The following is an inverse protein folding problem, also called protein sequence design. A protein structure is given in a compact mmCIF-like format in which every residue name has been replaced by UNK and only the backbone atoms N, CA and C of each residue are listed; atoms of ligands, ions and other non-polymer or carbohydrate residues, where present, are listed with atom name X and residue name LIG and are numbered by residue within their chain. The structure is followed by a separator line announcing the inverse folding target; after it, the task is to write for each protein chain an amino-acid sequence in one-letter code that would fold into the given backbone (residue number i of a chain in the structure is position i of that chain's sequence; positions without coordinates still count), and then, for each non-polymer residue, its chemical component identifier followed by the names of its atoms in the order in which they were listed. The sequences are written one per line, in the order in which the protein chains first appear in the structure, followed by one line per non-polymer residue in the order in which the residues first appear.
data_IF_966699850278
#
_entry.id   IF_966699850278
#
_cell.length_a   1.000
_cell.length_b   1.000
_cell.length_c   1.000
_cell.angle_alpha   90.00
_cell.angle_beta   90.00
_cell.angle_gamma   90.00
#
_symmetry.space_group_name_H-M   'P 1'
#
loop_
_entity.id
_entity.type
_entity.pdbx_description
1 polymer ?
#
# COMPACT_ATOMS: atom_id res chain seq x y z
N UNK A 1 -29.98 -1.56 -10.02
CA UNK A 1 -29.36 -2.99 -8.79
C UNK A 1 -28.58 -2.11 -8.14
N UNK A 2 -28.18 -2.62 -6.69
CA UNK A 2 -27.17 -2.05 -5.93
C UNK A 2 -26.22 -2.43 -6.35
N UNK A 3 -25.12 -2.11 -6.31
CA UNK A 3 -23.53 -2.89 -6.68
C UNK A 3 -22.40 -2.75 -5.48
N UNK A 4 -21.55 -3.59 -5.72
CA UNK A 4 -20.35 -3.90 -4.88
C UNK A 4 -19.61 -2.60 -5.11
N UNK A 5 -19.00 -2.14 -3.95
CA UNK A 5 -17.87 -1.21 -3.74
C UNK A 5 -16.94 -1.75 -2.97
N UNK A 6 -15.41 -1.88 -3.85
CA UNK A 6 -14.06 -2.31 -3.76
C UNK A 6 -13.58 -0.77 -3.17
N UNK A 7 -13.42 -0.78 -1.61
CA UNK A 7 -12.78 -0.02 -0.93
C UNK A 7 -11.44 0.24 -0.48
N UNK A 8 -10.64 1.29 -1.02
CA UNK A 8 -9.14 1.09 0.05
C UNK A 8 -9.65 2.20 1.02
N UNK A 9 -9.24 1.18 2.24
CA UNK A 9 -9.64 1.77 3.77
C UNK A 9 -8.15 2.90 4.32
N UNK A 10 -7.16 2.89 3.11
CA UNK A 10 -6.14 3.79 3.67
C UNK A 10 -5.31 2.61 4.51
N UNK A 11 -4.00 3.73 5.02
CA UNK A 11 -2.62 2.38 5.18
C UNK A 11 -2.93 2.13 7.01
N UNK A 12 -3.74 2.90 7.80
CA UNK A 12 -3.94 2.80 9.03
C UNK A 12 -5.08 4.13 9.49
N UNK A 13 -4.61 4.64 9.94
CA UNK A 13 -4.91 5.93 10.48
C UNK A 13 -6.68 6.19 9.78
N UNK A 14 -7.65 6.39 10.42
CA UNK A 14 -9.22 6.18 9.99
C UNK A 14 -9.44 7.44 9.10
N UNK A 15 -8.93 8.65 9.22
CA UNK A 15 -8.85 9.90 8.58
C UNK A 15 -8.07 10.00 7.28
N UNK A 16 -7.55 8.87 6.67
CA UNK A 16 -6.32 8.62 5.35
C UNK A 16 -7.51 8.01 4.51
N UNK A 17 -8.59 7.17 4.72
CA UNK A 17 -9.64 7.10 3.92
C UNK A 17 -9.76 7.82 2.53
N UNK A 18 -10.61 7.82 1.63
CA UNK A 18 -11.26 8.71 1.06
C UNK A 18 -12.53 9.12 1.53
N UNK A 19 -13.20 10.38 1.40
CA UNK A 19 -14.38 11.13 1.60
C UNK A 19 -15.23 10.01 1.52
N UNK A 20 -15.06 9.72 -0.34
CA UNK A 20 -15.85 8.90 -0.95
C UNK A 20 -16.43 7.09 -0.73
N UNK A 21 -14.92 6.86 -0.21
CA UNK A 21 -15.03 5.59 0.40
C UNK A 21 -15.65 5.69 2.23
N UNK A 22 -15.52 6.82 2.91
CA UNK A 22 -16.04 7.02 4.07
C UNK A 22 -17.63 7.12 4.17
N UNK A 23 -18.06 7.65 3.05
CA UNK A 23 -19.56 7.57 2.72
C UNK A 23 -19.91 6.42 2.45
N UNK A 24 -19.77 6.22 1.35
CA UNK A 24 -20.03 4.59 1.39
C UNK A 24 -20.55 3.46 2.29
N UNK A 25 -19.00 3.82 3.26
CA UNK A 25 -19.10 2.48 4.33
C UNK A 25 -20.35 2.98 5.49
N UNK A 26 -20.59 4.20 5.64
CA UNK A 26 -21.50 4.98 6.42
C UNK A 26 -22.93 4.42 5.73
N UNK A 27 -22.95 4.11 4.25
CA UNK A 27 -24.71 3.62 3.63
C UNK A 27 -24.68 2.68 3.65
N UNK A 28 -23.38 2.01 3.65
CA UNK A 28 -23.37 0.42 3.41
C UNK A 28 -24.40 -0.71 4.57
N UNK A 29 -25.58 -1.52 3.59
CA UNK A 29 -25.92 -2.50 4.64
C UNK A 29 -25.19 -3.65 5.03
N UNK A 30 -24.27 -4.12 3.88
CA UNK A 30 -23.22 -5.40 4.50
C UNK A 30 -21.81 -4.49 3.87
N UNK A 31 -20.96 -4.97 5.32
CA UNK A 31 -19.40 -4.32 5.09
C UNK A 31 -18.74 -5.78 5.15
N UNK A 32 -18.01 -6.17 4.21
CA UNK A 32 -16.67 -7.35 4.15
C UNK A 32 -15.60 -6.38 4.63
N UNK A 33 -14.81 -6.40 5.44
CA UNK A 33 -13.25 -5.68 5.56
C UNK A 33 -12.13 -6.87 5.96
N UNK A 34 -11.15 -6.45 5.74
CA UNK A 34 -9.61 -7.18 5.85
C UNK A 34 -9.24 -7.12 7.18
N UNK A 35 -10.08 -7.46 8.48
CA UNK A 35 -9.72 -7.76 9.84
C UNK A 35 -8.29 -7.58 10.28
N UNK A 36 -7.41 -8.01 9.21
CA UNK A 36 -5.99 -8.26 9.41
C UNK A 36 -5.27 -6.88 9.33
N UNK A 37 -5.54 -5.83 8.59
CA UNK A 37 -5.01 -5.20 8.31
C UNK A 37 -5.52 -3.98 8.19
N UNK A 38 -6.79 -4.00 8.33
CA UNK A 38 -7.92 -2.82 8.33
C UNK A 38 -8.59 -2.47 9.86
N UNK A 39 -7.99 -1.40 10.53
CA UNK A 39 -8.28 -1.11 11.85
C UNK A 39 -9.88 -1.11 11.93
N UNK A 40 -10.30 -1.24 12.75
CA UNK A 40 -11.93 -1.49 13.33
C UNK A 40 -12.18 0.18 12.99
N UNK A 41 -11.93 0.64 13.74
CA UNK A 41 -12.07 2.64 13.95
C UNK A 41 -12.30 2.99 12.07
N UNK A 42 -11.94 2.52 10.85
CA UNK A 42 -12.43 2.40 9.76
C UNK A 42 -13.30 2.70 9.60
N UNK A 43 -14.33 1.48 9.83
CA UNK A 43 -15.37 0.93 9.63
C UNK A 43 -16.38 1.60 10.65
N UNK A 44 -16.24 1.98 11.85
CA UNK A 44 -17.09 1.95 12.78
C UNK A 44 -18.22 3.56 12.65
N UNK A 45 -18.03 3.69 11.41
CA UNK A 45 -18.49 5.16 10.99
C UNK A 45 -19.95 4.21 10.83
N UNK A 46 -20.16 3.39 10.87
CA UNK A 46 -21.40 1.83 9.96
C UNK A 46 -22.52 3.15 10.51
N UNK A 47 -23.42 2.76 9.77
CA UNK A 47 -24.96 3.05 9.92
C UNK A 47 -25.63 1.54 10.77
N UNK A 48 -26.66 2.26 11.97
CA UNK A 48 -27.33 0.74 12.88
C UNK A 48 -28.14 -0.13 11.65
N UNK A 49 -28.07 -1.60 12.04
CA UNK A 49 -27.79 -2.45 11.91
C UNK A 49 -26.95 -3.20 10.30
N UNK A 50 -26.03 -2.51 9.71
CA UNK A 50 -25.11 -3.40 8.83
C UNK A 50 -24.56 -4.24 9.60
N UNK A 51 -24.73 -5.49 8.66
CA UNK A 51 -23.64 -6.47 8.67
C UNK A 51 -22.63 -6.27 8.68
N UNK A 52 -21.92 -6.85 9.42
CA UNK A 52 -20.11 -6.83 9.14
C UNK A 52 -19.68 -7.83 9.23
N UNK A 53 -18.71 -8.19 8.20
CA UNK A 53 -17.93 -9.63 8.09
C UNK A 53 -16.47 -9.23 8.40
N UNK A 54 -15.51 -10.03 8.84
CA UNK A 54 -14.01 -10.06 8.64
C UNK A 54 -14.01 -10.94 8.04
N UNK A 55 -13.37 -10.99 6.94
CA UNK A 55 -12.57 -11.38 5.94
C UNK A 55 -11.31 -12.15 5.89
N UNK A 56 -10.76 -12.14 7.10
CA UNK A 56 -9.41 -12.72 7.48
C UNK A 56 -10.04 -14.40 8.09
N UNK A 57 -10.89 -15.02 7.66
CA UNK A 57 -11.35 -16.00 8.10
C UNK A 57 -11.95 -16.48 7.45
N UNK A 58 -12.62 -15.69 6.44
CA UNK A 58 -13.33 -16.61 5.04
C UNK A 58 -12.04 -16.82 4.25
N UNK A 59 -12.61 -17.86 3.23
CA UNK A 59 -13.01 -18.19 1.97
C UNK A 59 -13.25 -17.05 0.85
N UNK A 60 -12.38 -16.96 -0.57
CA UNK A 60 -12.84 -16.24 -1.68
C UNK A 60 -14.54 -16.84 -1.72
N UNK A 61 -15.23 -18.33 -1.80
CA UNK A 61 -16.60 -18.89 -1.68
C UNK A 61 -16.90 -18.06 -0.82
N UNK A 62 -16.75 -18.24 0.27
CA UNK A 62 -17.54 -17.61 1.87
C UNK A 62 -18.27 -15.86 1.50
N UNK A 63 -17.04 -15.25 1.11
CA UNK A 63 -16.66 -13.68 0.68
C UNK A 63 -17.90 -13.03 -0.30
N UNK A 64 -17.78 -14.25 -1.88
CA UNK A 64 -19.09 -14.22 -2.92
C UNK A 64 -20.22 -14.41 -2.41
N UNK A 65 -20.23 -15.40 -1.23
CA UNK A 65 -22.03 -16.00 -1.16
C UNK A 65 -22.37 -14.86 -0.44
N UNK A 66 -21.26 -14.44 0.74
CA UNK A 66 -22.07 -13.04 1.30
C UNK A 66 -22.65 -11.80 0.30
N UNK A 67 -21.53 -11.41 -0.47
CA UNK A 67 -21.22 -10.74 -1.65
C UNK A 67 -23.15 -10.78 -2.16
N UNK A 68 -22.89 -11.68 -2.99
CA UNK A 68 -24.18 -12.28 -3.95
C UNK A 68 -25.66 -12.49 -3.82
N UNK A 69 -25.59 -12.94 -1.96
CA UNK A 69 -26.86 -12.75 -1.36
C UNK A 69 -26.90 -11.31 -1.18
N UNK A 70 -26.86 -10.51 -0.75
CA UNK A 70 -26.66 -9.03 -0.31
C UNK A 70 -27.62 -8.65 -1.39
N UNK A 71 -26.58 -8.44 -2.33
CA UNK A 71 -26.77 -7.34 -3.65
C UNK A 71 -28.61 -8.43 -3.99
N UNK A 72 -28.55 -9.24 -4.17
CA UNK A 72 -30.08 -10.24 -4.40
C UNK A 72 -31.37 -9.54 -3.37
N UNK A 73 -30.92 -8.98 -2.66
CA UNK A 73 -32.04 -8.96 -2.17
C UNK A 73 -31.64 -7.11 -1.87
N UNK A 74 -31.52 -6.38 -2.60
CA UNK A 74 -31.21 -5.12 -2.84
C UNK A 74 -30.35 -4.26 -1.46
N UNK A 75 -29.26 -5.05 -1.27
CA UNK A 75 -28.55 -4.55 -0.38
C UNK A 75 -27.22 -4.14 -0.73
N UNK A 76 -26.66 -2.64 -0.62
CA UNK A 76 -25.17 -2.35 -0.88
C UNK A 76 -24.17 -2.59 0.11
N UNK A 77 -23.05 -3.40 -1.18
CA UNK A 77 -22.20 -4.24 -0.25
C UNK A 77 -20.82 -3.00 -0.14
N UNK A 78 -20.30 -2.78 0.87
CA UNK A 78 -18.76 -2.09 1.03
C UNK A 78 -18.01 -3.45 0.92
N UNK A 79 -16.69 -3.43 0.71
CA UNK A 79 -15.62 -4.56 0.13
C UNK A 79 -14.33 -3.90 0.54
N UNK A 80 -13.94 -3.70 1.80
CA UNK A 80 -12.94 -2.60 2.60
C UNK A 80 -11.86 -3.59 2.32
N UNK A 81 -10.65 -3.15 1.41
CA UNK A 81 -9.16 -3.54 1.43
C UNK A 81 -8.76 -2.56 2.30
N UNK A 82 -6.77 -2.82 2.91
CA UNK A 82 -5.69 -2.30 3.21
C UNK A 82 -5.38 -1.27 1.91
N UNK A 83 -4.89 -0.57 2.85
CA UNK A 83 -4.21 0.51 1.75
C UNK A 83 -5.23 0.97 0.23
N UNK A 84 -4.51 0.37 -0.82
CA UNK A 84 -5.38 0.71 -2.37
C UNK A 84 -5.49 -0.75 -2.50
N UNK A 85 -7.31 -0.77 -2.94
CA UNK A 85 -6.96 -2.27 -3.88
C UNK A 85 -6.36 -2.90 -4.77
N UNK A 86 -5.46 -1.61 -5.71
CA UNK A 86 -4.72 -2.05 -6.79
C UNK A 86 -3.42 -2.43 -6.21
N UNK A 87 -2.88 -2.75 -5.28
CA UNK A 87 -1.62 -2.96 -4.59
C UNK A 87 -1.49 -4.15 -4.13
N UNK A 88 -1.38 -5.26 -4.39
CA UNK A 88 -1.65 -6.71 -3.71
C UNK A 88 -3.33 -6.77 -3.04
N UNK A 89 -4.19 -6.35 -3.44
CA UNK A 89 -5.27 -6.60 -2.64
C UNK A 89 -6.21 -7.53 -3.20
N UNK A 90 -5.78 -8.43 -4.18
CA UNK A 90 -6.65 -9.85 -4.26
C UNK A 90 -8.24 -9.80 -4.72
N UNK A 91 -8.21 -8.30 -5.37
CA UNK A 91 -9.60 -8.15 -5.00
C UNK A 91 -10.33 -8.52 -7.11
N UNK A 92 -9.02 -8.59 -7.69
CA UNK A 92 -9.25 -8.64 -9.23
C UNK A 92 -10.53 -9.98 -9.60
N UNK A 93 -9.60 -11.43 -8.65
CA UNK A 93 -10.59 -12.80 -8.73
C UNK A 93 -12.03 -12.37 -8.41
N UNK A 94 -12.20 -11.72 -7.54
CA UNK A 94 -13.87 -11.40 -6.57
C UNK A 94 -14.76 -10.59 -8.45
N UNK A 95 -13.43 -9.34 -8.55
CA UNK A 95 -14.62 -8.84 -9.70
C UNK A 95 -14.85 -9.97 -10.86
N UNK A 96 -13.72 -10.68 -11.48
CA UNK A 96 -14.40 -11.69 -12.21
C UNK A 96 -15.70 -12.73 -12.14
N UNK A 97 -15.60 -12.92 -10.90
CA UNK A 97 -16.75 -13.68 -10.37
C UNK A 97 -18.00 -12.94 -10.23
N UNK A 98 -17.95 -11.48 -9.75
CA UNK A 98 -18.97 -11.09 -9.66
C UNK A 98 -19.35 -10.40 -11.70
N UNK A 99 -18.89 -10.50 -12.37
CA UNK A 99 -18.80 -10.46 -13.78
C UNK A 99 -19.99 -11.60 -13.92
N UNK A 100 -19.46 -13.12 -13.89
CA UNK A 100 -20.30 -14.00 -14.36
C UNK A 100 -21.83 -13.97 -13.31
N UNK A 101 -22.05 -13.34 -12.48
CA UNK A 101 -23.16 -12.99 -11.86
C UNK A 101 -23.61 -11.68 -12.19
N UNK A 102 -23.48 -11.26 -13.53
CA UNK A 102 -23.73 -9.73 -13.50
C UNK A 102 -23.82 -8.65 -12.85
N UNK A 103 -23.09 -8.84 -11.72
CA UNK A 103 -23.21 -7.66 -10.78
C UNK A 103 -22.24 -6.79 -10.69
N UNK A 104 -22.80 -5.73 -11.24
CA UNK A 104 -22.09 -4.41 -10.97
C UNK A 104 -20.69 -4.03 -9.62
N UNK A 105 -20.03 -3.26 -10.12
CA UNK A 105 -19.08 -2.88 -8.82
C UNK A 105 -18.34 -1.37 -9.25
N UNK A 106 -17.78 -0.99 -8.37
CA UNK A 106 -16.95 0.02 -8.78
C UNK A 106 -15.92 -0.01 -7.45
N UNK A 107 -14.47 0.72 -7.85
CA UNK A 107 -13.62 0.70 -7.23
C UNK A 107 -12.81 1.79 -6.58
N UNK A 108 -12.69 2.43 -5.66
CA UNK A 108 -12.79 3.16 -4.87
C UNK A 108 -11.13 3.40 -4.08
N UNK A 109 -10.24 4.26 -4.78
CA UNK A 109 -9.18 3.87 -4.98
C UNK A 109 -8.76 5.02 -2.75
N UNK A 110 -7.57 4.04 -2.24
CA UNK A 110 -7.05 4.98 -1.21
C UNK A 110 -5.35 4.70 -1.14
N UNK A 111 -5.24 5.50 0.12
CA UNK A 111 -3.94 5.53 0.42
C UNK A 111 -3.11 4.26 0.56
N UNK A 112 -2.01 4.22 -0.45
CA UNK A 112 -1.40 2.88 -0.15
C UNK A 112 -0.14 3.16 1.15
N UNK A 113 0.22 2.29 1.88
CA UNK A 113 1.51 2.10 3.06
C UNK A 113 2.30 2.39 2.29
N UNK A 114 3.08 2.38 1.01
CA UNK A 114 4.47 2.84 1.14
C UNK A 114 4.04 4.27 0.64
N UNK A 115 3.37 5.03 0.35
CA UNK A 115 3.25 6.30 0.27
C UNK A 115 3.43 6.78 1.93
N UNK A 116 2.08 6.26 2.55
CA UNK A 116 2.17 6.95 4.02
C UNK A 116 3.67 6.53 4.86
N UNK A 117 4.44 5.52 4.38
CA UNK A 117 5.53 5.64 4.85
C UNK A 117 6.47 6.79 4.48
N UNK A 118 6.72 6.67 3.71
CA UNK A 118 7.02 8.04 2.68
C UNK A 118 6.57 9.22 3.46
N UNK A 119 5.15 9.79 3.90
CA UNK A 119 4.77 10.58 4.33
C UNK A 119 5.22 10.48 5.86
N UNK A 120 5.53 9.51 6.45
CA UNK A 120 5.81 9.30 8.13
C UNK A 120 7.50 9.81 8.04
N UNK A 121 8.76 9.50 6.94
CA UNK A 121 9.50 9.50 6.88
C UNK A 121 10.25 11.19 6.27
N UNK A 122 8.56 12.06 5.91
CA UNK A 122 8.91 12.96 5.30
C UNK A 122 9.94 13.21 3.71
N UNK A 123 9.42 12.42 3.27
CA UNK A 123 10.72 11.61 2.30
C UNK A 123 9.75 11.84 0.61
N UNK A 124 10.34 12.50 -0.27
CA UNK A 124 9.77 12.15 -1.68
C UNK A 124 10.53 11.20 -2.60
N UNK A 125 10.03 10.12 -3.03
CA UNK A 125 10.63 9.12 -4.42
C UNK A 125 11.07 9.39 -5.04
N UNK A 126 10.59 10.65 -5.69
CA UNK A 126 10.78 11.33 -6.71
C UNK A 126 11.57 12.59 -7.11
N UNK A 127 13.44 12.46 -6.66
CA UNK A 127 14.06 13.64 -6.17
C UNK A 127 14.67 13.65 -7.70
N UNK A 128 15.04 15.02 -8.30
CA UNK A 128 16.23 15.20 -9.39
C UNK A 128 17.26 14.51 -9.20
N UNK A 129 17.87 14.47 -9.79
CA UNK A 129 19.15 13.39 -10.04
C UNK A 129 19.21 12.37 -8.81
N UNK A 130 18.50 11.95 -8.66
CA UNK A 130 18.54 10.80 -7.53
C UNK A 130 17.87 9.80 -8.40
N UNK A 131 16.52 10.00 -8.25
CA UNK A 131 15.54 8.65 -9.15
C UNK A 131 14.64 9.28 -9.28
N UNK A 132 13.92 8.73 -10.50
CA UNK A 132 12.70 9.35 -10.78
C UNK A 132 11.63 8.15 -11.29
N UNK A 133 12.31 7.45 -10.55
CA UNK A 133 11.42 5.86 -10.39
C UNK A 133 11.07 5.23 -9.27
N UNK A 134 10.28 4.80 -9.31
CA UNK A 134 9.48 3.99 -7.82
C UNK A 134 9.02 2.56 -8.70
N UNK A 135 10.06 1.66 -8.10
CA UNK A 135 9.46 0.45 -8.18
C UNK A 135 9.05 -0.13 -6.36
N UNK A 136 7.49 -0.48 -6.76
CA UNK A 136 6.61 -1.63 -5.96
C UNK A 136 7.07 -2.92 -6.57
N UNK A 137 6.89 -3.73 -5.04
CA UNK A 137 7.83 -4.90 -5.58
C UNK A 137 7.09 -5.61 -4.60
N UNK A 138 7.84 -7.33 -4.52
CA UNK A 138 7.94 -8.13 -3.40
C UNK A 138 9.05 -9.04 -3.75
N UNK A 139 9.27 -9.73 -2.14
CA UNK A 139 10.34 -10.73 -2.76
C UNK A 139 9.59 -12.37 -3.61
N UNK A 140 10.08 -12.80 -3.70
CA UNK A 140 9.40 -14.25 -3.71
C UNK A 140 9.53 -14.99 -2.92
N UNK A 141 8.32 -15.34 -1.83
CA UNK A 141 7.67 -16.53 -0.94
C UNK A 141 6.72 -17.53 -1.27
N UNK A 142 5.86 -17.76 -0.29
CA UNK A 142 4.94 -18.53 -0.26
C UNK A 142 4.33 -18.68 -1.94
N UNK A 143 4.16 -17.73 -2.60
CA UNK A 143 3.89 -17.47 -3.87
C UNK A 143 4.71 -17.07 -4.85
N UNK A 144 5.18 -17.57 -6.21
CA UNK A 144 5.97 -16.76 -7.13
C UNK A 144 6.00 -15.35 -7.28
N UNK A 145 6.99 -14.75 -7.76
CA UNK A 145 7.56 -13.97 -8.69
C UNK A 145 8.36 -14.18 -9.90
N UNK A 146 7.35 -13.73 -11.21
CA UNK A 146 7.78 -13.53 -12.49
C UNK A 146 9.68 -13.89 -12.31
N UNK A 147 10.43 -14.62 -12.92
CA UNK A 147 11.74 -14.78 -12.89
C UNK A 147 12.52 -13.40 -13.42
N UNK A 148 11.70 -12.64 -14.30
CA UNK A 148 12.50 -11.54 -15.08
C UNK A 148 11.92 -10.24 -14.08
N UNK A 149 11.43 -10.23 -12.85
CA UNK A 149 10.85 -9.22 -11.54
C UNK A 149 11.37 -9.34 -10.40
N UNK A 150 12.36 -11.09 -10.26
CA UNK A 150 12.96 -11.00 -9.22
C UNK A 150 13.31 -9.67 -8.72
N UNK A 151 13.15 -9.31 -6.95
CA UNK A 151 14.31 -8.50 -6.60
C UNK A 151 15.63 -8.13 -6.84
N UNK A 152 16.13 -9.18 -7.24
CA UNK A 152 17.56 -8.91 -7.68
C UNK A 152 17.84 -8.84 -8.77
N UNK A 153 16.69 -8.96 -10.26
CA UNK A 153 16.79 -8.22 -11.45
C UNK A 153 16.75 -6.85 -11.73
N UNK A 154 15.28 -6.50 -9.98
CA UNK A 154 14.90 -5.00 -10.13
C UNK A 154 15.85 -4.18 -9.57
N UNK A 155 16.88 -4.79 -8.24
CA UNK A 155 18.16 -3.79 -7.75
C UNK A 155 18.89 -3.59 -8.90
N UNK A 156 19.26 -3.98 -10.50
CA UNK A 156 20.05 -3.40 -11.14
C UNK A 156 19.62 -1.73 -11.59
N UNK A 157 18.24 -1.66 -11.28
CA UNK A 157 17.93 -0.27 -11.92
C UNK A 157 18.75 0.84 -10.73
N UNK A 158 18.84 0.26 -9.39
CA UNK A 158 19.21 1.37 -8.13
C UNK A 158 18.16 2.32 -8.15
N UNK A 159 17.06 2.04 -8.28
CA UNK A 159 15.71 2.78 -7.96
C UNK A 159 15.48 3.36 -7.08
N UNK A 160 14.66 4.16 -6.35
CA UNK A 160 13.73 4.30 -5.54
C UNK A 160 12.67 2.57 -5.39
N UNK A 161 12.98 2.23 -4.12
CA UNK A 161 12.25 0.87 -4.04
C UNK A 161 10.90 0.94 -2.94
N UNK A 162 9.70 0.71 -2.80
CA UNK A 162 8.99 0.12 -2.12
C UNK A 162 8.97 -1.39 -2.07
N UNK A 163 9.30 -2.09 -1.12
CA UNK A 163 9.29 -3.61 -1.07
C UNK A 163 8.37 -3.98 0.17
N UNK A 164 6.95 -4.62 -0.81
CA UNK A 164 5.99 -4.85 0.12
C UNK A 164 5.83 -6.75 0.99
N UNK A 165 5.18 -7.18 1.72
CA UNK A 165 5.24 -8.19 1.97
C UNK A 165 6.44 -9.21 2.42
N UNK A 166 7.55 -9.04 2.65
CA UNK A 166 8.56 -9.17 2.67
C UNK A 166 9.75 -9.02 3.68
N UNK A 167 9.24 -8.25 4.55
CA UNK A 167 10.22 -8.07 6.14
C UNK A 167 10.28 -9.26 6.81
N UNK A 168 9.77 -10.48 7.02
CA UNK A 168 9.83 -11.96 7.71
C UNK A 168 11.36 -12.24 6.85
N UNK A 169 11.46 -12.04 6.04
CA UNK A 169 12.61 -12.20 5.29
C UNK A 169 13.72 -11.53 4.80
N UNK A 170 13.91 -10.59 5.54
CA UNK A 170 14.59 -9.02 5.74
C UNK A 170 16.15 -9.86 5.42
N UNK A 171 16.52 -10.57 5.56
CA UNK A 171 17.76 -11.52 5.39
C UNK A 171 17.91 -11.53 3.63
N UNK A 172 16.92 -12.31 3.01
CA UNK A 172 17.18 -12.38 1.66
C UNK A 172 16.71 -11.32 1.02
N UNK A 173 16.05 -9.99 1.50
CA UNK A 173 15.78 -8.53 0.96
C UNK A 173 17.18 -7.92 0.87
N UNK A 174 17.83 -8.10 2.09
CA UNK A 174 19.46 -7.37 2.05
C UNK A 174 19.95 -8.41 1.18
N UNK A 175 20.36 -9.20 0.96
CA UNK A 175 20.76 -10.07 0.09
C UNK A 175 20.88 -10.12 -1.37
N UNK A 176 19.24 -10.18 -1.77
CA UNK A 176 19.11 -9.72 -2.78
C UNK A 176 19.27 -8.44 -3.92
N UNK A 177 19.07 -7.52 -2.35
CA UNK A 177 19.68 -5.94 -3.02
C UNK A 177 21.05 -5.84 -2.72
N UNK A 178 21.92 -6.22 -2.34
CA UNK A 178 23.54 -6.14 -1.85
C UNK A 178 24.11 -6.47 -3.48
N UNK A 179 23.44 -7.43 -4.27
CA UNK A 179 24.09 -7.57 -5.66
C UNK A 179 23.92 -6.22 -6.72
N UNK A 180 23.41 -5.18 -6.31
CA UNK A 180 23.59 -4.19 -7.16
C UNK A 180 23.45 -2.74 -6.32
N UNK A 181 23.23 -2.74 -5.00
CA UNK A 181 22.94 -1.41 -4.32
C UNK A 181 24.15 -1.48 -3.59
N UNK A 182 25.01 -0.43 -3.08
CA UNK A 182 26.01 -0.19 -2.20
C UNK A 182 25.37 -0.72 -1.09
N UNK A 183 26.58 -1.13 -0.09
CA UNK A 183 26.14 -1.44 1.28
C UNK A 183 25.32 -0.68 2.27
N UNK A 184 26.31 1.04 1.93
CA UNK A 184 25.63 2.29 2.49
C UNK A 184 24.71 3.04 1.64
N UNK A 185 23.59 1.85 0.78
CA UNK A 185 22.36 2.23 0.57
C UNK A 185 21.97 2.67 1.57
N UNK A 186 20.67 4.15 2.02
CA UNK A 186 19.97 4.48 3.14
C UNK A 186 18.70 2.90 3.08
N UNK A 187 18.27 2.73 3.96
CA UNK A 187 17.03 1.47 3.86
C UNK A 187 16.24 2.20 5.23
N UNK A 188 14.96 2.17 4.69
CA UNK A 188 13.79 2.79 5.94
C UNK A 188 13.03 1.01 6.18
N UNK A 189 12.43 0.50 7.23
CA UNK A 189 11.64 -0.25 7.79
C UNK A 189 10.59 0.40 8.55
N UNK A 190 8.87 0.83 8.24
CA UNK A 190 7.91 1.36 8.53
C UNK A 190 6.88 0.20 8.54
N UNK A 191 6.84 -0.45 9.97
CA UNK A 191 6.00 -0.88 10.54
C UNK A 191 4.51 -0.24 11.16
N UNK A 192 3.73 -0.69 10.10
CA UNK A 192 2.15 -0.06 10.72
C UNK A 192 2.14 1.13 10.48
N UNK A 193 2.59 1.96 9.07
CA UNK A 193 2.61 3.36 8.67
C UNK A 193 0.98 3.77 9.16
N UNK A 194 1.29 5.41 9.41
CA UNK A 194 0.06 5.91 10.01
C UNK A 194 -0.98 5.51 11.50
N UNK A 195 -0.68 4.36 12.11
CA UNK A 195 -1.29 3.38 12.89
C UNK A 195 -0.89 4.06 14.26
N UNK A 196 -1.24 4.38 15.63
CA UNK A 196 -1.13 4.85 16.80
C UNK A 196 -0.17 4.47 17.37
N UNK A 197 0.67 3.21 17.01
CA UNK A 197 1.70 2.14 17.32
C UNK A 197 3.11 2.07 16.41
N UNK A 198 2.52 2.95 15.35
CA UNK A 198 4.14 3.34 13.85
C UNK A 198 5.27 2.73 14.63
N UNK A 199 6.18 2.14 14.28
CA UNK A 199 7.29 1.59 14.69
C UNK A 199 8.02 2.09 13.21
N UNK A 200 9.29 2.97 12.76
CA UNK A 200 10.35 3.59 12.25
C UNK A 200 11.62 2.85 12.62
N UNK A 201 12.21 2.31 11.58
CA UNK A 201 13.95 1.76 11.76
C UNK A 201 14.66 2.30 10.49
N UNK A 202 15.66 2.94 10.90
CA UNK A 202 16.42 3.51 9.92
C UNK A 202 17.78 3.13 9.76
N UNK A 203 18.65 2.61 9.02
CA UNK A 203 19.70 1.91 8.26
C UNK A 203 20.10 2.34 7.08
N UNK A 204 21.12 1.58 7.41
CA UNK A 204 21.91 1.31 5.72
C UNK A 204 21.69 -0.29 4.95
N UNK A 205 21.40 -1.11 4.00
CA UNK A 205 21.42 -2.03 3.45
C UNK A 205 22.77 -2.88 4.39
N UNK A 206 23.11 -2.72 4.77
CA UNK A 206 24.87 -3.37 5.92
C UNK A 206 23.73 -3.38 7.35
N UNK A 207 23.18 -2.53 8.02
CA UNK A 207 22.67 -2.70 9.36
C UNK A 207 21.29 -2.97 9.40
N UNK A 208 20.34 -2.71 8.20
CA UNK A 208 18.76 -2.78 8.66
C UNK A 208 18.35 -4.07 9.06
N UNK A 209 19.17 -5.21 8.57
CA UNK A 209 18.75 -6.38 8.75
C UNK A 209 18.52 -6.81 10.71
N UNK A 210 19.64 -6.60 10.87
CA UNK A 210 19.79 -6.90 12.84
C UNK A 210 19.03 -5.75 13.35
N UNK A 211 19.11 -4.47 13.06
CA UNK A 211 17.94 -2.89 13.58
C UNK A 211 16.65 -3.51 13.38
N UNK A 212 16.14 -4.48 12.53
CA UNK A 212 14.63 -4.98 12.27
C UNK A 212 14.53 -6.23 13.15
N UNK A 213 15.20 -6.81 13.36
CA UNK A 213 15.21 -8.13 13.97
C UNK A 213 15.28 -7.63 16.27
N UNK A 214 16.29 -6.38 16.09
CA UNK A 214 16.29 -5.73 17.76
C UNK A 214 14.85 -5.40 17.61
N UNK A 215 14.33 -4.55 17.04
CA UNK A 215 12.96 -3.91 16.82
C UNK A 215 11.79 -4.61 17.03
N UNK A 216 12.06 -5.96 16.97
CA UNK A 216 10.89 -7.21 16.71
C UNK A 216 10.11 -6.88 15.88
N UNK A 217 10.11 -6.28 14.19
CA UNK A 217 9.38 -6.12 13.05
C UNK A 217 9.83 -7.31 12.42
N UNK A 218 8.17 -7.83 12.41
CA UNK A 218 8.26 -9.38 11.75
C UNK A 218 7.14 -9.34 10.97
N UNK A 219 6.14 -8.17 10.99
CA UNK A 219 4.99 -8.47 9.86
C UNK A 219 4.17 -6.78 9.73
N UNK A 220 3.52 -6.35 9.06
CA UNK A 220 2.80 -5.11 8.81
C UNK A 220 4.08 -3.86 8.36
N UNK A 221 4.66 -4.32 7.68
CA UNK A 221 5.65 -3.42 7.47
C UNK A 221 5.91 -3.00 5.88
N UNK A 222 6.54 -2.27 5.67
CA UNK A 222 6.79 -1.53 4.59
C UNK A 222 8.64 -1.14 4.21
N UNK A 223 9.28 -1.90 3.60
CA UNK A 223 10.67 -1.65 3.31
C UNK A 223 10.60 -0.83 2.32
N UNK A 224 11.31 0.99 2.54
CA UNK A 224 11.95 1.53 1.55
C UNK A 224 13.40 1.60 1.26
N UNK A 225 14.36 1.43 0.55
CA UNK A 225 15.25 1.64 -0.20
C UNK A 225 15.50 2.53 -1.05
N UNK A 226 16.49 3.23 -0.84
CA UNK A 226 17.46 4.18 -2.27
C UNK A 226 18.20 5.31 -1.90
N UNK A 227 18.50 5.92 -2.35
CA UNK A 227 18.88 7.11 -2.02
C UNK A 227 17.98 8.40 -1.90
N UNK A 228 16.96 8.38 -2.20
CA UNK A 228 15.66 9.44 -1.89
C UNK A 228 15.82 9.76 -0.84
N UNK A 229 16.07 8.59 0.36
CA UNK A 229 15.76 8.84 1.73
C UNK A 229 17.31 9.40 2.05
N UNK A 230 18.05 9.59 2.27
CA UNK A 230 19.10 10.56 1.86
C UNK A 230 18.65 12.14 2.03
N UNK A 231 20.03 13.18 2.08
CA UNK A 231 19.30 14.46 2.37
C UNK A 231 20.26 15.05 1.40
N UNK A 232 20.74 14.11 -0.11
CA UNK A 232 21.38 14.71 -0.93
C UNK A 232 20.53 15.05 -2.24
N UNK A 233 20.07 15.75 -2.75
CA UNK A 233 19.51 16.29 -3.81
C UNK A 233 19.21 17.48 -4.81
N UNK A 234 19.04 17.44 -5.82
CA UNK A 234 19.22 18.49 -6.69
C UNK A 234 17.67 19.70 -6.51
N UNK A 235 17.39 20.75 -6.31
CA UNK A 235 16.51 21.54 -6.35
C UNK A 235 15.60 21.51 -7.18
N UNK A 236 14.41 20.68 -7.00
CA UNK A 236 13.37 21.40 -8.92
C UNK A 236 13.64 22.13 -9.68
N UNK A 237 13.77 22.45 -10.47
CA UNK A 237 13.95 23.23 -11.44
C UNK A 237 12.43 24.27 -11.46
N UNK A 238 11.49 23.20 -11.35
CA UNK A 238 9.68 24.01 -11.43
C UNK A 238 9.68 24.97 -10.55
N UNK A 239 10.41 25.05 -9.28
CA UNK A 239 9.99 26.47 -8.12
C UNK A 239 10.98 27.47 -8.62
N UNK A 240 12.26 27.53 -9.80
CA UNK A 240 13.27 28.14 -9.73
C UNK A 240 12.53 29.20 -10.70
N UNK A 241 12.86 30.49 -10.04
CA UNK A 241 12.73 31.91 -10.63
C UNK A 241 12.82 31.85 -12.15
N UNK A 242 13.65 31.56 -12.65
CA UNK A 242 14.84 31.82 -14.21
C UNK A 242 13.31 30.76 -14.77
N UNK A 243 13.08 29.51 -14.36
CA UNK A 243 12.22 28.46 -15.14
C UNK A 243 10.86 28.69 -15.24
N UNK A 244 10.74 29.13 -17.13
CA UNK A 244 9.43 29.21 -17.72
C UNK A 244 8.82 28.24 -17.54
N UNK A 245 7.41 28.02 -17.13
CA UNK A 245 6.89 26.81 -17.41
C UNK A 245 5.22 27.74 -18.02
N UNK A 246 4.22 26.63 -18.69
CA UNK A 246 2.66 27.07 -18.68
C UNK A 246 1.92 28.07 -17.73
N UNK A 247 2.41 28.28 -16.62
CA UNK A 247 1.62 29.39 -15.93
C UNK A 247 2.23 30.43 -14.90
N UNK A 248 3.42 30.21 -15.31
CA UNK A 248 4.60 31.60 -15.29
C UNK A 248 5.96 31.60 -15.64
N UNK A 249 6.19 33.01 -16.25
CA UNK A 249 7.60 32.97 -16.95
C UNK A 249 9.07 33.62 -15.92
N UNK A 250 9.74 32.57 -16.74
CA UNK A 250 10.83 33.19 -15.72
C UNK A 250 11.36 33.96 -15.77
N UNK A 251 12.11 34.97 -14.81
CA UNK A 251 12.56 36.47 -14.54
C UNK A 251 13.67 35.79 -15.27
N UNK A 252 13.95 37.09 -16.34
CA UNK A 252 15.75 36.91 -16.50
C UNK A 252 16.75 37.59 -15.60
#
# INVERSE_FOLDING_TARGET
MEKVYFIGAGPGDPELITIKGQRIVKEADVIIYAGSLVPKEVIDCHKDGAKIYNSASMSLDEVIDVTVKAIKTGKKVARVHTGDPAIYGAHREQMDILDEYGIEYEVIPGVSSFLASAAALKKEFTLPNVSQTVICTRIEGRTSVPKKESLKSLAKHRASMAIFLSVQMIDKVVEALATSYPMTTPVAVVQRASWVDQKIVLGTLETIEQKVKEAGINKTAQILIGDFLGNEYEKSKLYNKHFTHEYRKGVK
#
